data_IF_527196847849
#
_entry.id   IF_527196847849
#
_cell.length_a   1.000
_cell.length_b   1.000
_cell.length_c   1.000
_cell.angle_alpha   90.00
_cell.angle_beta   90.00
_cell.angle_gamma   90.00
#
_symmetry.space_group_name_H-M   'P 1'
#
loop_
_entity.id
_entity.type
_entity.pdbx_description
1 polymer ?
#
# COMPACT_ATOMS: atom_id res chain seq x y z
N UNK A 1 15.13 12.88 3.08
CA UNK A 1 14.73 11.60 4.22
C UNK A 1 15.48 10.81 3.93
N UNK A 2 16.16 9.92 4.85
CA UNK A 2 16.75 8.46 5.28
C UNK A 2 17.22 8.08 3.50
N UNK A 3 15.97 8.32 2.81
CA UNK A 3 16.11 7.03 1.24
C UNK A 3 16.73 8.06 0.29
N UNK A 4 16.33 9.66 0.58
CA UNK A 4 16.92 10.34 -0.48
C UNK A 4 18.19 10.36 -0.38
N UNK A 5 18.86 10.09 0.62
CA UNK A 5 20.27 10.28 1.71
C UNK A 5 21.16 9.12 0.88
N UNK A 6 20.26 7.66 0.43
CA UNK A 6 21.00 6.95 0.27
C UNK A 6 20.28 6.37 -1.41
N UNK A 7 19.80 7.54 -1.99
CA UNK A 7 19.70 7.60 -3.56
C UNK A 7 18.76 6.42 -3.71
N UNK A 8 18.02 6.03 -2.55
CA UNK A 8 16.88 4.74 -2.80
C UNK A 8 15.48 5.42 -3.44
N UNK A 9 14.82 4.45 -5.04
CA UNK A 9 13.74 4.40 -5.65
C UNK A 9 12.97 3.89 -4.21
N UNK A 10 11.60 4.76 -4.48
CA UNK A 10 10.73 4.40 -3.13
C UNK A 10 9.49 4.30 -3.88
N UNK A 11 8.53 2.75 -3.29
CA UNK A 11 7.42 2.41 -3.63
C UNK A 11 6.89 2.37 -2.56
N UNK A 12 5.94 3.67 -2.44
CA UNK A 12 4.67 3.71 -1.27
C UNK A 12 3.36 2.87 -1.58
N UNK A 13 3.38 2.01 -0.66
CA UNK A 13 2.14 1.48 -0.43
C UNK A 13 0.97 2.19 0.66
N UNK A 14 -0.10 2.22 -0.32
CA UNK A 14 -0.74 3.34 0.57
C UNK A 14 -1.76 2.57 1.48
N UNK A 15 -2.31 2.77 2.71
CA UNK A 15 -3.11 1.94 3.54
C UNK A 15 -5.02 3.09 3.93
N UNK A 16 -5.60 2.35 4.15
CA UNK A 16 -7.00 2.97 4.45
C UNK A 16 -6.97 2.57 5.81
N UNK A 17 -7.70 3.72 6.82
CA UNK A 17 -8.53 3.51 8.06
C UNK A 17 -9.92 2.30 7.85
N UNK A 18 -9.59 1.43 8.91
CA UNK A 18 -11.20 1.13 9.40
C UNK A 18 -12.08 1.72 9.63
N UNK A 19 -13.32 1.75 8.76
CA UNK A 19 -14.75 2.63 9.72
C UNK A 19 -14.74 2.81 11.07
N UNK A 20 -14.57 2.03 11.46
CA UNK A 20 -14.63 1.53 12.80
C UNK A 20 -14.10 2.39 14.06
N UNK A 21 -12.80 3.21 13.27
CA UNK A 21 -12.49 4.27 13.69
C UNK A 21 -13.06 5.33 13.64
N UNK A 22 -14.12 6.14 13.07
CA UNK A 22 -14.89 6.75 13.28
C UNK A 22 -13.99 7.86 11.69
N UNK A 23 -15.16 8.36 11.45
CA UNK A 23 -15.02 9.16 9.99
C UNK A 23 -13.24 10.45 10.27
N UNK A 24 -13.98 11.49 11.35
CA UNK A 24 -12.40 12.52 11.71
C UNK A 24 -10.89 11.10 11.58
N UNK A 25 -11.17 9.82 11.72
CA UNK A 25 -9.71 9.56 11.67
C UNK A 25 -9.23 8.78 10.67
N UNK A 26 -10.78 8.49 10.20
CA UNK A 26 -10.09 7.80 8.46
C UNK A 26 -9.96 8.91 7.73
N UNK A 27 -10.76 10.36 7.69
CA UNK A 27 -9.81 11.30 6.65
C UNK A 27 -8.54 11.69 7.12
N UNK A 28 -8.04 11.79 7.93
CA UNK A 28 -6.44 11.95 8.10
C UNK A 28 -6.06 11.28 8.09
N UNK A 29 -6.26 9.99 8.73
CA UNK A 29 -5.14 8.89 8.16
C UNK A 29 -5.20 8.41 6.60
N UNK A 30 -6.12 8.52 5.82
CA UNK A 30 -6.39 7.90 4.50
C UNK A 30 -5.65 9.30 3.38
N UNK A 31 -5.32 10.83 4.19
CA UNK A 31 -4.75 11.69 3.68
C UNK A 31 -3.07 11.65 3.42
N UNK A 32 -2.37 10.92 4.21
CA UNK A 32 -0.77 10.65 4.55
C UNK A 32 0.03 10.45 3.45
N UNK A 33 -0.97 8.94 3.41
CA UNK A 33 -0.53 8.15 2.22
C UNK A 33 -0.20 9.18 0.75
N UNK A 34 -1.30 9.27 0.29
CA UNK A 34 -1.27 10.20 -0.87
C UNK A 34 -0.31 11.47 -0.83
N UNK A 35 -0.58 12.19 0.34
CA UNK A 35 0.08 13.53 0.22
C UNK A 35 1.73 13.42 0.38
N UNK A 36 2.12 12.21 0.94
CA UNK A 36 3.58 11.98 1.28
C UNK A 36 4.30 11.09 -0.45
N UNK A 37 3.11 10.90 -0.76
CA UNK A 37 3.72 11.04 -2.45
C UNK A 37 4.06 11.70 -3.26
N UNK A 38 2.46 12.35 -3.07
CA UNK A 38 2.53 13.77 -4.15
C UNK A 38 4.34 14.79 -3.62
N UNK A 39 4.51 15.04 -1.97
CA UNK A 39 4.98 15.84 -1.67
C UNK A 39 6.84 14.91 -1.89
N UNK A 40 6.69 13.91 -2.15
CA UNK A 40 8.34 13.10 -2.03
C UNK A 40 8.58 12.91 -3.74
N UNK A 41 7.28 12.70 -5.06
CA UNK A 41 7.04 12.32 -6.15
C UNK A 41 7.65 11.12 -5.94
N UNK A 42 7.14 9.79 -4.78
CA UNK A 42 7.33 8.71 -5.04
C UNK A 42 6.63 7.66 -6.18
N UNK A 43 6.80 6.56 -6.41
CA UNK A 43 5.85 5.43 -6.86
C UNK A 43 4.78 5.21 -5.73
N UNK A 44 3.46 4.95 -6.00
CA UNK A 44 2.42 5.07 -5.39
C UNK A 44 1.56 4.37 -5.32
N UNK A 45 1.46 3.56 -4.78
CA UNK A 45 0.29 2.15 -4.76
C UNK A 45 -1.10 2.69 -3.83
N UNK A 46 -1.80 2.75 -4.20
CA UNK A 46 -3.00 3.56 -3.40
C UNK A 46 -3.45 2.67 -1.82
N UNK A 47 -4.20 1.37 -2.38
CA UNK A 47 -4.36 0.52 -1.44
C UNK A 47 -3.27 -0.94 -1.70
N UNK A 48 -2.94 -1.27 -0.43
CA UNK A 48 -1.78 -2.35 -0.17
C UNK A 48 -3.05 -3.41 -0.77
N UNK A 49 -4.29 -3.78 -0.11
CA UNK A 49 -4.92 -4.39 0.51
C UNK A 49 -6.47 -4.53 -0.81
N UNK A 50 -5.87 -3.79 -1.71
CA UNK A 50 -7.02 -3.51 -2.63
C UNK A 50 -7.32 -5.02 -3.53
N UNK A 51 -8.37 -5.20 -3.28
CA UNK A 51 -9.36 -6.86 -3.65
C UNK A 51 -8.57 -8.34 -2.66
N UNK A 52 -8.20 -8.10 -1.61
CA UNK A 52 -8.04 -8.73 -0.59
C UNK A 52 -8.90 -8.09 0.63
N UNK A 53 -8.75 -7.43 1.40
CA UNK A 53 -9.66 -6.55 2.66
C UNK A 53 -11.16 -7.19 2.02
N UNK A 54 -11.25 -7.51 3.44
CA UNK A 54 -13.08 -8.41 4.01
C UNK A 54 -13.49 -9.74 2.56
N UNK A 55 -12.36 -10.07 1.79
CA UNK A 55 -12.79 -11.39 1.20
C UNK A 55 -12.49 -12.60 1.83
N UNK A 56 -13.30 -12.77 2.66
CA UNK A 56 -13.02 -14.47 3.65
C UNK A 56 -12.11 -15.11 2.90
N UNK A 57 -12.35 -15.95 1.61
CA UNK A 57 -11.44 -16.60 1.20
C UNK A 57 -9.53 -16.41 1.39
N UNK A 58 -9.65 -14.72 1.49
CA UNK A 58 -8.35 -14.45 0.98
C UNK A 58 -7.69 -14.47 2.09
N UNK A 59 -8.25 -14.19 3.64
CA UNK A 59 -7.93 -14.20 5.36
C UNK A 59 -7.96 -15.03 5.50
N UNK A 60 -6.77 -14.69 6.85
CA UNK A 60 -6.95 -15.79 7.94
C UNK A 60 -8.48 -15.99 8.78
N UNK A 61 -8.51 -17.19 9.49
CA UNK A 61 -9.95 -17.00 10.29
C UNK A 61 -10.44 -16.00 11.30
N UNK A 62 -9.17 -15.20 11.48
CA UNK A 62 -8.91 -13.68 12.14
C UNK A 62 -9.90 -12.57 11.57
N UNK A 63 -10.46 -12.77 9.97
CA UNK A 63 -10.38 -12.18 8.65
C UNK A 63 -10.36 -10.57 8.84
N UNK A 64 -8.81 -10.50 9.24
CA UNK A 64 -7.77 -9.36 9.02
C UNK A 64 -6.69 -9.21 8.43
N UNK A 65 -5.82 -11.05 8.48
CA UNK A 65 -4.70 -10.53 8.08
C UNK A 65 -4.64 -11.97 6.11
N UNK A 66 -4.13 -11.28 5.15
CA UNK A 66 -3.77 -12.26 4.19
C UNK A 66 -3.50 -13.41 4.62
N UNK A 67 -4.32 -14.88 3.73
CA UNK A 67 -3.17 -16.21 4.25
C UNK A 67 -2.84 -16.02 2.67
N UNK A 68 -2.20 -17.19 2.61
CA UNK A 68 -1.12 -17.55 1.34
C UNK A 68 -1.97 -17.08 -0.14
N UNK A 69 -3.07 -17.37 -0.64
CA UNK A 69 -3.92 -16.92 -1.48
C UNK A 69 -4.15 -15.49 -1.59
N UNK A 70 -4.42 -14.57 -0.10
CA UNK A 70 -4.57 -13.24 -0.41
C UNK A 70 -3.05 -12.77 -0.94
N UNK A 71 -1.78 -13.12 -0.31
CA UNK A 71 -0.46 -12.64 -0.45
C UNK A 71 -0.34 -12.96 -2.14
N UNK A 72 -0.77 -13.76 -2.79
CA UNK A 72 -0.37 -13.94 -4.05
C UNK A 72 -1.29 -12.84 -4.87
N UNK A 73 -2.46 -12.35 -4.58
CA UNK A 73 -3.14 -11.40 -5.26
C UNK A 73 -2.58 -9.68 -4.43
N UNK A 74 -1.82 -9.66 -3.73
CA UNK A 74 -0.99 -8.62 -3.35
C UNK A 74 0.05 -8.38 -3.78
N UNK A 75 0.37 -9.68 -4.23
CA UNK A 75 2.08 -9.03 -4.61
C UNK A 75 2.07 -8.80 -6.40
N UNK A 76 0.43 -10.08 -7.09
CA UNK A 76 0.20 -9.23 -8.51
C UNK A 76 -0.37 -7.92 -8.42
N UNK A 77 -0.94 -7.13 -7.50
CA UNK A 77 -0.68 -5.85 -7.53
C UNK A 77 -0.13 -5.14 -7.29
N UNK A 78 0.56 -5.31 -6.59
CA UNK A 78 2.09 -4.77 -6.20
C UNK A 78 3.34 -4.87 -7.17
N UNK A 79 3.17 -5.95 -8.17
CA UNK A 79 4.36 -6.27 -9.27
C UNK A 79 4.42 -5.07 -10.40
N UNK A 80 3.68 -4.21 -10.88
CA UNK A 80 3.44 -3.05 -11.45
C UNK A 80 4.45 -1.85 -11.07
N UNK A 81 4.28 -1.35 -10.18
CA UNK A 81 4.90 -0.45 -9.20
C UNK A 81 6.53 -1.24 -8.68
N UNK A 82 6.74 -2.18 -8.64
CA UNK A 82 8.06 -2.57 -8.79
C UNK A 82 8.69 -2.80 -9.82
N UNK A 83 8.09 -3.28 -11.01
CA UNK A 83 8.57 -2.93 -12.29
C UNK A 83 8.83 -1.59 -12.78
N UNK A 84 8.33 -0.76 -12.11
CA UNK A 84 8.45 0.97 -12.41
C UNK A 84 9.50 1.14 -11.65
N UNK A 85 9.50 0.59 -10.68
CA UNK A 85 11.15 1.09 -9.44
C UNK A 85 12.09 0.46 -10.34
N UNK A 86 12.48 -0.69 -10.36
CA UNK A 86 13.04 -1.28 -11.11
C UNK A 86 13.63 -0.57 -12.42
N UNK A 87 12.91 0.68 -12.96
CA UNK A 87 13.19 0.89 -14.36
C UNK A 87 13.73 2.11 -14.42
N UNK A 88 13.40 2.62 -13.02
CA UNK A 88 14.17 3.84 -12.71
C UNK A 88 15.37 3.93 -11.94
N UNK A 89 16.10 2.38 -11.92
CA UNK A 89 17.25 2.00 -11.58
C UNK A 89 18.27 1.92 -12.54
N UNK A 90 17.82 1.71 -13.62
CA UNK A 90 18.59 1.33 -14.65
C UNK A 90 18.94 3.09 -15.62
#
# INVERSE_FOLDING_TARGET
TKFKKNNAVVVLAGMLSPESMGQDYQAHFDSIYPELSKKHSLIFMPFLLEGVALEKELLLKDYKHPNAKGIKVIASNLSPYIIEAISRLK
#
